data_IF_700211260121
#
_entry.id   IF_700211260121
#
_cell.length_a   1.000
_cell.length_b   1.000
_cell.length_c   1.000
_cell.angle_alpha   90.00
_cell.angle_beta   90.00
_cell.angle_gamma   90.00
#
_symmetry.space_group_name_H-M   'P 1'
#
loop_
_entity.id
_entity.type
_entity.pdbx_description
1 polymer ?
#
# COMPACT_ATOMS: atom_id res chain seq x y z
N UNK A 1 5.98 52.14 13.64
CA UNK A 1 5.21 50.51 14.00
C UNK A 1 5.10 50.21 12.00
N UNK A 2 5.61 49.07 12.03
CA UNK A 2 5.76 48.38 10.73
C UNK A 2 4.40 47.76 10.35
N UNK A 3 2.75 47.93 10.23
CA UNK A 3 1.67 46.75 10.10
C UNK A 3 1.83 45.69 9.83
N UNK A 4 1.90 44.61 10.66
CA UNK A 4 1.99 43.30 10.57
C UNK A 4 0.86 42.94 9.40
N UNK A 5 1.69 42.96 8.09
CA UNK A 5 1.04 42.58 7.00
C UNK A 5 0.52 41.42 7.00
N UNK A 6 -0.73 41.21 7.29
CA UNK A 6 -1.81 39.94 7.20
C UNK A 6 -1.37 38.89 6.56
N UNK A 7 -0.92 37.54 6.43
CA UNK A 7 -0.29 37.01 5.58
C UNK A 7 -1.62 36.39 4.42
N UNK A 8 -1.17 36.26 3.38
CA UNK A 8 -2.24 36.04 2.03
C UNK A 8 -2.99 34.94 2.33
N UNK A 9 -4.21 35.55 1.98
CA UNK A 9 -5.31 33.86 2.43
C UNK A 9 -4.90 32.52 1.66
N UNK A 10 -4.34 33.12 0.42
CA UNK A 10 -3.39 31.81 -0.61
C UNK A 10 -2.82 30.78 0.41
N UNK A 11 -2.13 31.71 0.66
CA UNK A 11 -0.90 31.04 1.61
C UNK A 11 -1.06 30.32 3.21
N UNK A 12 -1.96 30.85 3.46
CA UNK A 12 -3.01 30.30 4.63
C UNK A 12 -3.48 29.47 4.34
N UNK A 13 -4.03 29.48 3.33
CA UNK A 13 -5.34 28.16 3.06
C UNK A 13 -4.09 26.57 2.16
N UNK A 14 -2.73 27.17 1.87
CA UNK A 14 -1.96 26.11 1.49
C UNK A 14 -0.97 25.75 2.59
N UNK A 15 -1.03 26.38 3.94
CA UNK A 15 -0.72 25.28 4.54
C UNK A 15 -1.66 25.05 5.92
N UNK A 16 -2.96 25.34 5.35
CA UNK A 16 -4.03 24.54 6.30
C UNK A 16 -4.50 23.35 5.88
N UNK A 17 -4.19 22.88 4.40
CA UNK A 17 -4.11 22.00 4.03
C UNK A 17 -2.92 20.89 3.61
N UNK A 18 -2.15 21.66 3.73
CA UNK A 18 -0.81 21.17 3.89
C UNK A 18 -0.33 20.12 4.85
N UNK A 19 -1.01 20.70 6.48
CA UNK A 19 -1.15 20.23 8.32
C UNK A 19 -1.96 19.24 7.74
N UNK A 20 -3.35 19.68 7.29
CA UNK A 20 -4.31 18.50 7.41
C UNK A 20 -3.89 17.08 6.87
N UNK A 21 -3.40 17.85 5.59
CA UNK A 21 -2.64 16.17 5.02
C UNK A 21 -1.58 15.39 5.37
N UNK A 22 -0.45 16.38 6.14
CA UNK A 22 0.85 15.25 7.25
C UNK A 22 -0.23 14.35 8.07
N UNK A 23 -1.17 15.39 8.92
CA UNK A 23 -2.13 14.57 10.09
C UNK A 23 -2.33 13.35 9.02
N UNK A 24 -3.32 13.56 8.35
CA UNK A 24 -4.17 12.65 7.72
C UNK A 24 -3.06 11.31 7.19
N UNK A 25 -1.74 11.25 6.38
CA UNK A 25 -1.10 10.57 6.27
C UNK A 25 -0.73 9.82 7.21
N UNK A 26 -0.42 10.21 8.89
CA UNK A 26 0.25 9.80 9.63
C UNK A 26 -1.17 8.87 10.46
N UNK A 27 -1.84 9.24 9.72
CA UNK A 27 -3.37 8.61 10.77
C UNK A 27 -2.78 6.50 10.80
N UNK A 28 -3.34 6.50 12.08
CA UNK A 28 -3.09 5.16 12.18
C UNK A 28 -4.55 4.50 11.51
N UNK A 29 -4.10 3.37 10.58
CA UNK A 29 -5.40 2.40 10.04
C UNK A 29 -6.09 2.02 10.54
N UNK A 30 -6.31 1.75 12.05
CA UNK A 30 -7.64 1.53 12.66
C UNK A 30 -8.53 2.55 13.06
N UNK A 31 -7.87 3.55 12.61
CA UNK A 31 -8.90 4.98 12.82
C UNK A 31 -9.15 5.80 11.12
N UNK A 32 -8.67 4.68 10.43
CA UNK A 32 -9.97 5.11 9.26
C UNK A 32 -11.13 4.98 8.92
N UNK A 33 -12.14 5.75 8.07
CA UNK A 33 -13.11 5.49 8.35
C UNK A 33 -13.60 6.19 7.11
N UNK A 34 -14.76 5.49 6.05
CA UNK A 34 -15.02 6.48 5.13
C UNK A 34 -15.14 7.59 4.72
N UNK A 35 -15.60 8.32 6.01
CA UNK A 35 -15.63 9.92 6.09
C UNK A 35 -13.77 10.68 6.01
N UNK A 36 -13.26 9.69 6.70
CA UNK A 36 -11.55 10.44 6.78
C UNK A 36 -10.85 10.33 5.25
N UNK A 37 -11.24 8.95 4.77
CA UNK A 37 -11.09 8.85 3.22
C UNK A 37 -11.36 9.76 2.41
N UNK A 38 -12.72 10.37 2.03
CA UNK A 38 -13.10 10.79 1.42
C UNK A 38 -12.57 12.27 1.81
N UNK A 39 -12.36 12.67 2.98
CA UNK A 39 -11.90 13.71 3.51
C UNK A 39 -9.97 14.48 3.03
N UNK A 40 -9.52 13.14 3.32
CA UNK A 40 -8.23 12.76 3.02
C UNK A 40 -8.15 13.23 0.84
N UNK A 41 -9.26 12.36 -0.08
CA UNK A 41 -9.46 13.09 -1.37
C UNK A 41 -9.08 14.68 -1.45
N UNK A 42 -10.60 14.68 -0.62
CA UNK A 42 -11.32 16.21 -0.96
C UNK A 42 -9.85 17.42 -0.93
N UNK A 43 -9.16 17.01 0.35
CA UNK A 43 -7.85 17.83 1.09
C UNK A 43 -6.70 17.51 0.08
N UNK A 44 -6.51 16.95 -0.91
CA UNK A 44 -4.98 16.38 -1.47
C UNK A 44 -5.81 17.04 -2.72
N UNK A 45 -7.16 17.28 -3.37
CA UNK A 45 -7.78 18.08 -4.74
C UNK A 45 -7.50 19.66 -4.40
N UNK A 46 -7.95 19.86 -2.97
CA UNK A 46 -7.48 21.59 -2.78
C UNK A 46 -6.38 21.72 -2.62
N UNK A 47 -5.41 20.54 -1.67
CA UNK A 47 -3.90 21.45 -1.75
C UNK A 47 -3.46 21.17 -3.52
N UNK A 48 -3.53 20.41 -3.97
CA UNK A 48 -3.22 20.62 -5.67
C UNK A 48 -3.23 21.61 -6.12
N UNK A 49 -4.90 22.36 -6.13
CA UNK A 49 -5.30 23.45 -6.49
C UNK A 49 -4.40 24.51 -5.81
N UNK A 50 -4.72 24.67 -4.88
CA UNK A 50 -3.40 25.54 -4.26
C UNK A 50 -2.40 26.02 -4.67
N UNK A 51 -1.74 24.52 -4.88
CA UNK A 51 0.01 24.55 -5.37
C UNK A 51 -0.19 25.18 -6.85
N UNK A 52 -1.14 24.96 -7.46
CA UNK A 52 -1.24 25.65 -9.23
C UNK A 52 -1.49 27.13 -8.95
N UNK A 53 -2.57 27.79 -7.82
CA UNK A 53 -2.34 28.81 -8.10
C UNK A 53 -1.40 29.49 -6.93
N UNK A 54 -0.65 28.91 -6.22
CA UNK A 54 0.47 29.47 -5.77
C UNK A 54 1.63 29.59 -6.49
N UNK A 55 1.86 28.64 -6.83
CA UNK A 55 3.78 28.12 -7.66
C UNK A 55 3.20 28.19 -9.63
N UNK A 56 2.26 28.14 -10.00
CA UNK A 56 1.99 28.16 -11.50
C UNK A 56 2.53 27.44 -11.59
N UNK A 57 2.84 27.02 -13.49
CA UNK A 57 3.57 26.31 -14.03
C UNK A 57 4.87 27.01 -13.92
N UNK A 58 5.27 26.05 -12.93
CA UNK A 58 6.95 26.65 -13.00
C UNK A 58 7.95 25.76 -13.23
N UNK A 59 8.97 26.03 -15.24
CA UNK A 59 9.91 25.05 -15.03
C UNK A 59 10.97 24.69 -13.79
N UNK A 60 11.10 25.63 -13.21
CA UNK A 60 11.88 25.33 -12.24
C UNK A 60 11.65 24.13 -10.81
N UNK A 61 10.44 24.25 -10.78
CA UNK A 61 9.60 23.44 -9.77
C UNK A 61 9.69 21.64 -10.14
N UNK A 62 9.96 21.28 -10.99
CA UNK A 62 10.15 20.03 -11.62
C UNK A 62 10.39 19.06 -10.43
N UNK A 63 10.44 19.02 -9.61
CA UNK A 63 10.94 17.99 -8.53
C UNK A 63 9.82 17.84 -7.88
N UNK A 64 9.12 19.41 -7.46
CA UNK A 64 8.42 19.07 -6.51
C UNK A 64 6.85 18.98 -7.47
N UNK A 65 6.77 19.37 -8.40
CA UNK A 65 5.68 18.52 -9.40
C UNK A 65 5.80 17.01 -9.80
N UNK A 66 6.95 16.62 -10.13
CA UNK A 66 7.45 15.48 -10.34
C UNK A 66 7.30 14.12 -9.26
N UNK A 67 7.76 14.64 -7.97
CA UNK A 67 7.65 13.24 -6.91
C UNK A 67 6.69 14.28 -5.54
N UNK A 68 6.48 15.32 -5.00
CA UNK A 68 5.74 15.74 -4.34
C UNK A 68 4.09 15.57 -4.74
N UNK A 69 3.91 16.38 -5.65
CA UNK A 69 2.51 16.90 -6.55
C UNK A 69 2.65 14.84 -6.86
N UNK A 70 3.09 14.07 -7.33
CA UNK A 70 2.51 13.26 -7.97
C UNK A 70 2.15 11.73 -6.41
N UNK A 71 3.25 12.27 -5.61
CA UNK A 71 2.66 11.17 -4.93
C UNK A 71 1.56 11.71 -4.00
N UNK A 72 1.40 12.84 -4.01
CA UNK A 72 0.21 12.83 -3.21
C UNK A 72 -0.80 12.63 -3.83
N UNK A 73 -1.25 13.01 -5.84
CA UNK A 73 -1.96 12.64 -6.15
C UNK A 73 -2.59 11.28 -6.43
N UNK A 74 -1.09 10.21 -6.68
CA UNK A 74 -1.67 9.25 -7.06
C UNK A 74 -1.74 8.11 -5.82
N UNK A 75 -0.56 8.43 -5.32
CA UNK A 75 0.02 7.16 -4.14
C UNK A 75 -1.01 7.54 -2.93
N UNK A 76 -1.65 8.39 -2.39
CA UNK A 76 -2.38 8.76 -1.79
C UNK A 76 -3.42 7.93 -1.68
N UNK A 77 -4.08 8.38 -2.70
CA UNK A 77 -4.99 7.16 -2.99
C UNK A 77 -4.99 5.78 -2.94
N UNK A 78 -4.12 5.08 -3.26
CA UNK A 78 -3.41 4.15 -3.05
C UNK A 78 -3.80 3.37 -1.84
N UNK A 79 -2.68 4.14 -0.92
CA UNK A 79 -2.11 3.60 0.54
C UNK A 79 -3.51 4.24 1.85
N UNK A 80 -4.67 4.81 1.20
CA UNK A 80 -5.61 5.46 2.12
C UNK A 80 -6.79 5.11 1.92
N UNK A 81 -6.98 3.61 1.70
CA UNK A 81 -7.87 2.94 1.48
C UNK A 81 -8.63 1.91 2.70
N UNK A 82 -9.81 2.25 2.55
CA UNK A 82 -10.28 1.21 3.76
C UNK A 82 -9.79 -0.49 4.00
N UNK A 83 -9.78 -0.51 2.96
CA UNK A 83 -9.55 -2.40 2.90
C UNK A 83 -7.93 -2.28 2.64
N UNK A 84 -7.32 -2.84 3.17
CA UNK A 84 -5.56 -3.77 2.79
C UNK A 84 -5.46 -3.54 1.11
N UNK A 85 -4.94 -3.18 0.31
CA UNK A 85 -4.69 -3.90 -0.99
C UNK A 85 -4.06 -5.00 -0.86
N UNK A 86 -3.65 -5.25 0.36
CA UNK A 86 -3.14 -7.27 0.58
C UNK A 86 -4.75 -8.30 0.08
N UNK A 87 -5.38 -7.46 1.33
CA UNK A 87 -7.06 -8.25 1.20
C UNK A 87 -7.85 -7.71 -0.31
N UNK A 88 -7.37 -7.28 -1.18
CA UNK A 88 -7.78 -7.26 -2.39
C UNK A 88 -6.98 -8.24 -3.20
N UNK A 89 -6.01 -8.56 -2.96
CA UNK A 89 -4.78 -9.36 -3.65
C UNK A 89 -5.04 -11.17 -2.82
N UNK A 90 -6.74 -11.56 -2.66
CA UNK A 90 -6.59 -12.50 -2.22
C UNK A 90 -5.61 -13.80 -2.83
N UNK A 91 -4.93 -13.79 -4.26
CA UNK A 91 -4.34 -14.36 -4.66
C UNK A 91 -3.29 -15.38 -3.87
N UNK A 92 -2.25 -14.44 -3.76
CA UNK A 92 -1.50 -14.86 -3.02
C UNK A 92 -1.75 -15.64 -1.31
N UNK A 93 -3.02 -15.46 -0.75
CA UNK A 93 -3.24 -16.10 0.42
C UNK A 93 -4.15 -16.92 0.24
N UNK A 94 -4.95 -17.44 -0.81
CA UNK A 94 -5.45 -18.67 -1.37
C UNK A 94 -4.45 -19.39 -2.03
N UNK A 95 -3.59 -18.96 -2.37
CA UNK A 95 -2.50 -20.32 -2.45
C UNK A 95 -1.34 -20.35 -1.83
N UNK A 96 -1.42 -19.61 -0.76
CA UNK A 96 -1.16 -20.41 1.06
C UNK A 96 -2.03 -21.45 1.24
N UNK A 97 -3.23 -21.10 1.26
CA UNK A 97 -4.12 -21.91 2.05
C UNK A 97 -4.23 -23.19 1.02
N UNK A 98 -4.21 -22.94 -0.23
CA UNK A 98 -4.18 -24.46 -0.92
C UNK A 98 -2.66 -25.17 -0.55
N UNK A 99 -1.62 -24.27 -0.54
CA UNK A 99 -0.68 -25.66 0.04
C UNK A 99 -1.06 -26.08 1.38
N UNK A 100 -1.21 -25.35 2.29
CA UNK A 100 -1.53 -25.74 3.70
C UNK A 100 -2.43 -27.13 2.98
N UNK A 101 -3.52 -26.80 2.67
CA UNK A 101 -4.79 -27.80 2.43
C UNK A 101 -4.04 -29.23 2.10
N UNK A 102 -3.57 -28.91 0.80
CA UNK A 102 -2.53 -29.84 0.29
C UNK A 102 -1.41 -30.79 1.20
N UNK A 103 -0.79 -30.21 2.01
CA UNK A 103 -0.03 -30.73 3.31
C UNK A 103 -1.17 -31.48 4.17
N UNK A 104 -1.64 -30.88 4.67
CA UNK A 104 -3.13 -31.26 5.81
C UNK A 104 -3.52 -32.51 4.94
N UNK A 105 -4.01 -32.50 3.55
CA UNK A 105 -4.77 -33.61 3.16
C UNK A 105 -4.00 -34.99 2.68
N UNK A 106 -2.46 -34.53 2.35
CA UNK A 106 -1.28 -35.56 2.42
C UNK A 106 -0.60 -36.09 4.08
N UNK A 107 -1.46 -35.37 4.77
CA UNK A 107 -0.45 -36.09 6.37
C UNK A 107 -1.78 -36.08 7.10
N UNK A 108 -3.17 -36.20 6.89
CA UNK A 108 -4.40 -36.16 8.19
C UNK A 108 -4.90 -37.40 7.63
N UNK A 109 -3.89 -38.64 7.06
CA UNK A 109 -4.23 -40.40 6.97
C UNK A 109 -4.47 -40.74 8.07
N UNK A 110 -5.93 -41.11 8.34
CA UNK A 110 -6.22 -42.07 9.70
C UNK A 110 -5.46 -43.73 9.45
N UNK A 111 -4.79 -44.14 8.26
CA UNK A 111 -4.17 -45.31 8.14
C UNK A 111 -2.36 -45.58 8.26
N UNK A 112 -2.23 -44.17 8.89
CA UNK A 112 -0.49 -43.58 9.28
C UNK A 112 -0.46 -43.90 10.47
N UNK A 113 0.01 -45.12 11.03
CA UNK A 113 0.22 -45.82 12.11
C UNK A 113 1.40 -44.68 13.22
N UNK A 114 2.29 -44.42 12.62
CA UNK A 114 3.62 -43.81 13.05
C UNK A 114 3.75 -41.76 13.11
N UNK A 115 3.86 -41.38 13.99
CA UNK A 115 4.17 -39.76 13.77
C UNK A 115 4.95 -39.33 12.96
N UNK A 116 6.39 -40.43 12.73
CA UNK A 116 7.80 -39.97 12.07
C UNK A 116 7.31 -40.07 10.84
N UNK A 117 6.14 -41.01 9.62
CA UNK A 117 5.65 -41.36 8.68
C UNK A 117 5.20 -40.30 8.15
N UNK A 118 4.29 -39.31 8.76
CA UNK A 118 3.51 -38.31 9.30
C UNK A 118 4.50 -36.89 8.79
N UNK A 119 5.78 -36.96 9.32
CA UNK A 119 6.59 -36.01 9.71
C UNK A 119 7.56 -35.97 8.07
N UNK A 120 7.51 -36.93 7.86
CA UNK A 120 8.64 -37.34 6.51
C UNK A 120 7.52 -37.16 5.22
N UNK A 121 6.40 -36.96 4.99
CA UNK A 121 5.63 -37.16 4.09
C UNK A 121 5.02 -35.32 3.69
N UNK A 122 5.19 -34.65 5.28
CA UNK A 122 4.87 -33.38 5.31
C UNK A 122 6.36 -32.45 4.42
N UNK A 123 7.49 -33.11 5.17
CA UNK A 123 8.65 -32.40 4.28
C UNK A 123 8.78 -33.25 3.07
N UNK A 124 8.31 -34.05 2.44
CA UNK A 124 8.65 -34.18 0.66
C UNK A 124 7.98 -33.47 0.24
N UNK A 125 6.25 -33.17 0.84
CA UNK A 125 5.65 -32.55 0.50
C UNK A 125 5.51 -30.35 0.22
N UNK A 126 6.18 -30.37 1.39
CA UNK A 126 6.96 -29.07 1.29
C UNK A 126 7.81 -28.67 0.12
N UNK A 127 9.20 -29.65 0.38
CA UNK A 127 9.82 -29.60 -0.54
C UNK A 127 9.41 -29.31 -1.98
N UNK A 128 8.71 -30.73 -2.46
CA UNK A 128 8.01 -30.59 -3.68
C UNK A 128 7.45 -29.27 -3.91
N UNK A 129 6.45 -28.33 -2.92
CA UNK A 129 5.95 -27.15 -3.28
C UNK A 129 7.10 -25.94 -3.24
N UNK A 130 8.45 -26.24 -2.53
CA UNK A 130 9.29 -25.32 -2.82
C UNK A 130 10.46 -25.20 -4.22
N UNK A 131 10.14 -26.42 -4.75
CA UNK A 131 10.40 -26.89 -6.35
C UNK A 131 9.75 -25.80 -7.04
N UNK A 132 8.25 -26.30 -6.92
CA UNK A 132 7.12 -25.96 -7.94
C UNK A 132 6.91 -24.54 -7.95
N UNK A 133 6.82 -23.49 -6.31
CA UNK A 133 6.76 -22.11 -6.70
C UNK A 133 7.57 -21.26 -6.20
N UNK A 134 9.17 -21.65 -5.82
CA UNK A 134 10.47 -20.87 -5.43
C UNK A 134 10.63 -20.32 -6.86
N UNK A 135 10.82 -21.15 -7.73
CA UNK A 135 11.15 -21.51 -9.38
C UNK A 135 10.26 -19.76 -9.97
N UNK A 136 9.20 -19.98 -9.81
CA UNK A 136 8.20 -18.89 -10.22
C UNK A 136 8.55 -17.33 -9.76
N UNK A 137 9.13 -17.27 -8.34
CA UNK A 137 9.69 -16.19 -7.95
C UNK A 137 11.00 -15.74 -8.44
N UNK A 138 11.38 -16.23 -9.38
CA UNK A 138 12.62 -15.76 -9.91
C UNK A 138 12.37 -15.12 -11.11
N UNK A 139 11.60 -15.81 -12.28
CA UNK A 139 10.97 -15.48 -12.93
C UNK A 139 10.37 -13.67 -12.91
N UNK A 140 8.97 -13.61 -12.01
CA UNK A 140 8.35 -12.53 -11.72
C UNK A 140 9.72 -11.62 -11.25
N UNK A 141 10.32 -11.73 -11.09
CA UNK A 141 11.66 -10.63 -10.17
C UNK A 141 12.71 -9.95 -11.89
N UNK A 142 12.39 -11.11 -12.44
CA UNK A 142 13.28 -10.34 -14.23
C UNK A 142 12.51 -9.46 -14.84
N UNK A 143 11.05 -10.11 -14.81
CA UNK A 143 9.97 -9.15 -15.80
C UNK A 143 9.82 -7.73 -15.58
N UNK A 144 10.23 -7.63 -13.84
CA UNK A 144 9.83 -6.25 -13.43
C UNK A 144 11.01 -5.31 -13.02
N UNK A 145 12.48 -5.68 -13.97
CA UNK A 145 13.51 -4.72 -14.41
C UNK A 145 13.40 -4.37 -15.40
N UNK A 146 12.98 -4.80 -16.41
CA UNK A 146 13.24 -4.79 -17.90
C UNK A 146 12.34 -3.30 -18.23
#
# INVERSE_FOLDING_TARGET
MEKNKDCPPEIKEFLYTLTELCRLAYLPALKRNPRIVLRAYNITYRHAMSCNQIFGKNPKLTKFYGTYYHALTTHLAEVYKLISPSSLYTESEERIFAIIRAIVKATSSRTKESIRDIGLIRYQTEKAFEKKYGARKKEGNESRVS
#
